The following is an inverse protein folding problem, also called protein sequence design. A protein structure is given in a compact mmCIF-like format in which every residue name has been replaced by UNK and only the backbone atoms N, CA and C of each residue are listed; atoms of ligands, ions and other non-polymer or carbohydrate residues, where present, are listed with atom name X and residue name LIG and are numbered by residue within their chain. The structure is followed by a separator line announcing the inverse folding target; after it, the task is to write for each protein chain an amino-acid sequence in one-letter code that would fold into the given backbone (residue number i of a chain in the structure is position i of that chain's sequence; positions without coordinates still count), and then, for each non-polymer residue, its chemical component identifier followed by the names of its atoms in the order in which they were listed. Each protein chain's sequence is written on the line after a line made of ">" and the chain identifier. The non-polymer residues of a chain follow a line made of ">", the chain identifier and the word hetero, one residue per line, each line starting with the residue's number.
data_IF_934864783609
#
_entry.id   IF_934864783609
#
_cell.length_a   1.000
_cell.length_b   1.000
_cell.length_c   1.000
_cell.angle_alpha   90.00
_cell.angle_beta   90.00
_cell.angle_gamma   90.00
#
_symmetry.space_group_name_H-M   'P 1'
#
loop_
_entity.id
_entity.type
_entity.pdbx_description
1 polymer ?
#
# COMPACT_ATOMS: atom_id res chain seq x y z
N UNK A 1 -9.81 2.20 -14.58
CA UNK A 1 -9.14 1.79 -13.44
C UNK A 1 -9.25 3.38 -12.77
N UNK A 2 -9.86 2.76 -11.03
CA UNK A 2 -10.42 3.56 -10.40
C UNK A 2 -9.05 3.76 -9.33
N UNK A 3 -8.41 4.91 -9.23
CA UNK A 3 -7.36 5.07 -7.96
C UNK A 3 -8.74 5.15 -6.66
N UNK A 4 -8.37 4.64 -5.55
CA UNK A 4 -9.67 4.70 -4.55
C UNK A 4 -8.38 4.97 -3.17
N UNK A 5 -8.95 6.32 -2.85
CA UNK A 5 -8.00 6.61 -2.26
C UNK A 5 -8.99 7.89 -0.61
N UNK A 6 -7.75 8.40 0.20
CA UNK A 6 -8.82 8.79 1.81
C UNK A 6 -7.88 8.58 2.79
N UNK A 7 -8.28 9.26 3.56
CA UNK A 7 -7.40 9.65 5.03
C UNK A 7 -7.81 8.80 6.03
N UNK A 8 -6.38 8.29 6.77
CA UNK A 8 -7.33 7.24 8.27
C UNK A 8 -8.92 7.24 8.40
N UNK A 9 -9.43 6.51 8.91
CA UNK A 9 -10.72 5.91 9.38
C UNK A 9 -11.68 6.96 8.51
N UNK A 10 -11.92 6.99 7.04
CA UNK A 10 -12.19 7.86 6.43
C UNK A 10 -13.94 6.92 5.26
N UNK A 11 -12.78 5.47 5.60
CA UNK A 11 -13.74 4.19 5.03
C UNK A 11 -13.86 3.69 3.66
N UNK A 12 -12.04 4.02 3.18
CA UNK A 12 -11.62 3.67 2.04
C UNK A 12 -11.93 1.96 2.11
N UNK A 13 -11.76 1.55 2.84
CA UNK A 13 -11.40 0.44 2.93
C UNK A 13 -12.93 -0.63 3.07
N UNK A 14 -14.32 0.26 3.27
CA UNK A 14 -15.59 -0.04 3.71
C UNK A 14 -16.18 0.04 1.88
N UNK A 15 -15.36 0.90 1.31
CA UNK A 15 -15.89 1.23 -0.33
C UNK A 15 -15.30 0.31 -1.21
N UNK A 16 -13.88 0.10 -0.58
CA UNK A 16 -13.21 -0.89 -1.69
C UNK A 16 -14.32 -2.41 -1.69
N UNK A 17 -14.75 -2.45 -0.40
CA UNK A 17 -15.33 -3.92 -0.30
C UNK A 17 -16.98 -4.03 -1.06
N UNK A 18 -17.25 -2.44 -1.13
CA UNK A 18 -18.47 -2.43 -1.54
C UNK A 18 -18.38 -2.60 -3.36
N UNK A 19 -17.13 -1.54 -3.59
CA UNK A 19 -16.93 -1.94 -5.10
C UNK A 19 -16.68 -3.22 -5.46
N UNK A 20 -16.17 -3.98 -4.31
CA UNK A 20 -16.04 -5.51 -4.44
C UNK A 20 -17.18 -6.38 -4.68
N UNK A 21 -18.06 -6.28 -3.93
CA UNK A 21 -19.17 -7.02 -4.10
C UNK A 21 -19.91 -6.36 -5.16
N UNK A 22 -20.31 -5.60 -6.20
CA UNK A 22 -20.56 -4.87 -7.79
C UNK A 22 -19.56 -5.31 -8.74
N UNK A 23 -18.75 -6.41 -8.32
CA UNK A 23 -17.71 -7.22 -9.47
C UNK A 23 -16.72 -6.28 -9.56
N UNK A 24 -15.91 -5.37 -9.03
CA UNK A 24 -15.14 -5.02 -9.27
C UNK A 24 -13.71 -5.32 -8.42
N UNK A 25 -12.70 -5.48 -9.43
CA UNK A 25 -11.17 -6.70 -8.87
C UNK A 25 -10.02 -5.16 -7.91
N UNK A 26 -9.54 -5.90 -6.57
CA UNK A 26 -9.02 -4.70 -5.76
C UNK A 26 -7.86 -5.33 -5.75
N UNK A 27 -6.81 -4.02 -5.93
CA UNK A 27 -5.67 -4.14 -5.80
C UNK A 27 -5.00 -3.22 -4.58
N UNK A 28 -4.82 -3.87 -3.66
CA UNK A 28 -4.70 -3.17 -2.21
C UNK A 28 -3.49 -2.91 -1.91
N UNK A 29 -3.24 -1.76 -1.80
CA UNK A 29 -1.63 -1.29 -1.64
C UNK A 29 -1.15 -1.74 -0.52
N UNK A 30 -1.56 -2.01 0.22
CA UNK A 30 -0.60 -2.41 1.74
C UNK A 30 -0.49 -4.06 1.04
N UNK A 31 -1.03 -4.75 0.95
CA UNK A 31 -0.93 -6.02 0.01
C UNK A 31 -0.24 -5.85 -0.60
N UNK A 32 0.06 -5.02 -1.69
CA UNK A 32 1.38 -5.04 -2.67
C UNK A 32 2.79 -4.72 -1.78
N UNK A 33 2.68 -4.13 -0.75
CA UNK A 33 3.73 -3.26 -0.16
C UNK A 33 4.45 -4.69 0.90
N UNK A 34 3.41 -5.45 1.39
CA UNK A 34 3.63 -6.77 2.02
C UNK A 34 4.61 -7.63 0.80
N UNK A 35 3.78 -7.74 0.20
CA UNK A 35 4.62 -8.78 -1.20
C UNK A 35 5.75 -8.67 -1.54
N UNK A 36 5.87 -7.02 -2.13
CA UNK A 36 7.20 -6.78 -1.90
C UNK A 36 8.71 -6.74 -0.94
N UNK A 37 7.97 -7.43 0.92
CA UNK A 37 8.30 -7.49 1.32
C UNK A 37 8.90 -9.11 1.35
N UNK A 38 8.85 -9.79 0.63
CA UNK A 38 8.84 -11.45 0.50
C UNK A 38 10.23 -11.99 0.67
N UNK A 39 10.75 -12.82 1.12
CA UNK A 39 11.89 -13.09 1.41
C UNK A 39 12.59 -13.50 0.16
N UNK A 40 13.74 -12.89 -0.43
CA UNK A 40 14.19 -13.65 -1.71
C UNK A 40 13.81 -12.49 -3.12
N UNK A 41 12.87 -11.96 -2.81
CA UNK A 41 12.64 -10.35 -3.65
C UNK A 41 13.26 -9.50 -3.84
N UNK A 42 13.94 -8.68 -4.91
CA UNK A 42 14.36 -7.90 -4.81
C UNK A 42 14.23 -6.74 -3.89
N UNK A 43 13.43 -6.18 -4.13
CA UNK A 43 12.99 -5.01 -2.74
C UNK A 43 13.43 -5.99 -1.52
N UNK A 44 13.44 -7.23 -1.36
CA UNK A 44 13.68 -7.84 0.06
C UNK A 44 15.22 -7.41 0.46
N UNK A 45 15.48 -7.96 -0.73
CA UNK A 45 17.51 -8.16 -1.10
C UNK A 45 17.68 -6.53 -1.03
N UNK A 46 17.16 -5.70 -1.06
CA UNK A 46 18.12 -4.19 -1.03
C UNK A 46 17.55 -3.73 0.29
N UNK A 47 16.48 -3.92 0.69
CA UNK A 47 16.00 -3.45 2.19
C UNK A 47 16.92 -4.06 2.92
N UNK A 48 17.14 -5.04 3.20
CA UNK A 48 18.24 -6.05 3.83
C UNK A 48 19.51 -5.50 3.90
N UNK A 49 19.82 -5.46 2.42
CA UNK A 49 21.59 -4.32 1.96
C UNK A 49 21.49 -2.78 2.69
N UNK A 50 20.28 -2.41 2.74
CA UNK A 50 20.24 -1.22 3.19
C UNK A 50 20.09 -0.88 4.92
N UNK A 51 19.39 -1.86 5.24
CA UNK A 51 19.03 -1.80 6.94
C UNK A 51 19.63 -2.83 7.89
N UNK A 52 20.40 -3.56 7.03
CA UNK A 52 21.26 -4.68 7.67
C UNK A 52 20.00 -5.88 7.81
N UNK A 53 20.89 -6.79 8.37
CA UNK A 53 20.23 -8.68 8.69
C UNK A 53 19.58 -8.41 10.32
N UNK A 54 19.79 -7.35 11.42
CA UNK A 54 18.79 -7.10 12.67
C UNK A 54 17.47 -6.86 12.43
N UNK A 55 17.53 -6.08 10.97
CA UNK A 55 15.79 -6.01 10.58
C UNK A 55 14.92 -7.68 10.21
N UNK A 56 15.62 -8.60 10.54
CA UNK A 56 15.33 -9.50 10.19
C UNK A 56 14.22 -10.63 11.40
N UNK A 57 13.17 -10.91 11.22
CA UNK A 57 13.09 -12.12 11.81
C UNK A 57 13.69 -14.23 11.99
N UNK A 58 13.90 -14.70 12.71
CA UNK A 58 14.37 -16.22 12.52
C UNK A 58 13.42 -16.84 11.18
N UNK A 59 13.62 -16.74 10.18
CA UNK A 59 12.50 -17.06 8.88
C UNK A 59 13.45 -16.14 7.76
N UNK A 60 14.10 -14.85 8.08
CA UNK A 60 14.38 -14.12 6.98
C UNK A 60 13.05 -13.70 6.44
N UNK A 61 12.13 -13.62 7.00
CA UNK A 61 11.47 -12.29 6.79
C UNK A 61 11.24 -10.92 7.42
N UNK A 62 11.01 -9.94 6.83
CA UNK A 62 11.26 -8.47 7.48
C UNK A 62 10.71 -8.41 9.24
N UNK A 63 11.13 -8.04 9.93
CA UNK A 63 10.66 -7.31 11.05
C UNK A 63 9.82 -5.99 10.94
N UNK A 64 8.82 -5.94 10.87
CA UNK A 64 8.15 -4.47 10.09
C UNK A 64 8.39 -3.61 11.45
N UNK A 65 8.35 -4.24 13.09
CA UNK A 65 8.36 -2.63 14.00
C UNK A 65 9.64 -2.89 13.99
N UNK A 66 10.86 -3.56 14.10
CA UNK A 66 12.32 -3.06 13.68
C UNK A 66 12.36 -2.48 12.75
N UNK A 67 12.11 -2.55 11.40
CA UNK A 67 12.04 -1.53 10.57
C UNK A 67 11.87 -0.48 10.63
N UNK A 68 10.50 -0.37 11.19
CA UNK A 68 9.49 1.04 11.49
C UNK A 68 10.41 1.83 12.52
N UNK A 69 11.02 1.34 13.41
CA UNK A 69 12.14 1.82 14.13
C UNK A 69 12.82 2.30 14.43
N UNK A 70 13.26 1.82 12.99
CA UNK A 70 14.84 2.57 12.35
C UNK A 70 14.37 3.98 11.20
N UNK A 71 13.30 3.26 10.86
CA UNK A 71 12.51 4.56 9.84
C UNK A 71 11.69 5.78 10.50
N UNK A 72 11.19 5.25 11.03
CA UNK A 72 9.93 6.31 11.48
C UNK A 72 10.62 7.24 12.41
N UNK A 73 12.11 6.60 12.80
CA UNK A 73 12.96 7.94 13.75
C UNK A 73 13.68 8.60 12.81
N UNK A 74 13.75 8.65 11.57
CA UNK A 74 15.07 9.14 10.83
C UNK A 74 14.44 9.49 8.95
N UNK A 75 13.92 10.41 9.18
CA UNK A 75 13.28 11.25 7.94
C UNK A 75 14.40 10.67 6.60
N UNK A 76 15.58 10.80 6.91
CA UNK A 76 16.24 10.37 5.72
C UNK A 76 16.06 8.64 5.72
N UNK A 77 16.48 8.15 6.53
CA UNK A 77 16.16 6.06 6.39
C UNK A 77 14.64 5.86 6.18
N UNK A 78 13.42 6.87 6.52
CA UNK A 78 12.08 6.88 5.46
C UNK A 78 12.19 6.88 4.25
N UNK A 79 12.94 8.01 3.30
CA UNK A 79 13.14 8.41 2.06
C UNK A 79 13.90 7.52 1.03
N UNK A 80 15.15 6.58 2.44
CA UNK A 80 15.66 5.27 1.50
C UNK A 80 15.07 4.53 1.28
N UNK A 81 14.02 4.09 2.14
CA UNK A 81 13.08 2.87 2.44
C UNK A 81 11.69 3.15 1.16
N UNK A 82 11.31 4.37 0.98
CA UNK A 82 10.53 4.59 0.27
C UNK A 82 11.06 4.96 -1.19
N UNK A 83 12.46 5.24 -1.41
CA UNK A 83 13.11 4.85 -2.75
C UNK A 83 12.98 3.53 -3.37
N UNK A 84 13.26 2.57 -2.27
CA UNK A 84 13.15 1.04 -2.39
C UNK A 84 12.64 0.93 -3.00
N UNK A 85 11.13 0.94 -2.15
CA UNK A 85 10.04 0.18 -2.16
C UNK A 85 8.64 0.85 -3.22
N UNK A 86 8.78 1.89 -3.59
CA UNK A 86 7.89 2.87 -4.30
C UNK A 86 8.02 2.44 -6.00
N UNK A 87 9.53 2.07 -6.75
CA UNK A 87 8.78 2.11 -7.72
C UNK A 87 9.11 0.48 -8.08
N UNK A 88 9.36 -0.70 -6.86
CA UNK A 88 8.51 -1.99 -6.64
C UNK A 88 6.89 -1.98 -6.86
N UNK A 89 6.69 -1.80 -6.08
CA UNK A 89 5.36 -1.78 -5.48
C UNK A 89 4.32 -1.22 -7.29
N UNK A 90 4.84 0.09 -7.83
CA UNK A 90 4.33 0.71 -8.73
C UNK A 90 4.41 -0.05 -9.96
N UNK A 91 5.55 -0.82 -10.43
CA UNK A 91 5.39 -2.07 -11.30
C UNK A 91 4.80 -3.03 -10.89
N UNK A 92 4.66 -3.77 -9.67
CA UNK A 92 3.69 -4.84 -8.96
C UNK A 92 2.27 -4.76 -9.48
N UNK A 93 1.60 -3.33 -9.58
CA UNK A 93 0.58 -2.33 -9.56
C UNK A 93 -0.11 -2.55 -11.00
N UNK A 94 1.53 -2.27 -11.95
CA UNK A 94 1.23 -2.16 -12.86
C UNK A 94 0.95 -3.22 -13.85
N UNK A 95 1.55 -4.60 -13.24
CA UNK A 95 1.62 -5.82 -13.85
C UNK A 95 0.39 -6.41 -13.31
N UNK A 96 -0.12 -6.35 -12.27
CA UNK A 96 -1.73 -6.50 -11.85
C UNK A 96 -2.76 -5.66 -13.13
N UNK A 97 -2.83 -4.55 -13.30
CA UNK A 97 -3.52 -3.97 -14.12
C UNK A 97 -3.73 -4.65 -15.31
N UNK A 98 -2.08 -5.04 -15.85
CA UNK A 98 -1.72 -5.30 -17.12
C UNK A 98 -2.57 -6.80 -17.27
N UNK A 99 -2.27 -7.58 -16.24
CA UNK A 99 -2.87 -8.85 -16.17
C UNK A 99 -4.36 -8.91 -15.89
N UNK A 100 -5.06 -8.09 -15.23
CA UNK A 100 -6.72 -7.72 -14.96
C UNK A 100 -7.47 -7.18 -16.83
N UNK A 101 -6.69 -6.86 -17.65
CA UNK A 101 -6.72 -5.79 -19.16
C UNK A 101 -6.99 -7.41 -19.58
N UNK A 102 -5.96 -8.10 -19.71
CA UNK A 102 -5.63 -8.95 -20.63
C UNK A 102 -6.85 -10.57 -20.59
N UNK A 103 -7.56 -10.35 -19.12
CA UNK A 103 -8.26 -11.15 -18.37
C UNK A 103 -9.67 -10.72 -19.01
N UNK A 104 -9.48 -8.89 -19.13
CA UNK A 104 -11.24 -8.56 -19.86
C UNK A 104 -11.66 -8.15 -18.64
N UNK A 105 -11.22 -7.62 -17.60
CA UNK A 105 -11.82 -7.55 -16.09
C UNK A 105 -12.32 -5.61 -16.23
N UNK A 106 -13.49 -5.22 -16.57
CA UNK A 106 -13.52 -3.82 -16.71
C UNK A 106 -13.57 -2.97 -15.65
N UNK A 107 -13.34 -3.02 -14.34
CA UNK A 107 -13.39 -2.35 -13.67
C UNK A 107 -12.41 -2.75 -12.13
N UNK A 108 -11.44 -2.44 -12.21
CA UNK A 108 -10.09 -2.18 -11.01
C UNK A 108 -10.02 -1.25 -11.00
N UNK A 109 -10.00 -1.30 -9.08
CA UNK A 109 -9.44 -0.65 -8.23
C UNK A 109 -8.53 -0.54 -7.50
N UNK A 110 -7.34 0.83 -7.16
CA UNK A 110 -6.28 0.91 -6.83
C UNK A 110 -6.39 1.24 -5.61
N UNK A 111 -6.44 0.36 -4.33
CA UNK A 111 -6.73 1.48 -3.24
C UNK A 111 -5.62 1.40 -2.73
N UNK A 112 -5.28 2.81 -2.45
CA UNK A 112 -4.01 3.31 -1.92
C UNK A 112 -4.23 4.63 -0.65
N UNK A 113 -3.45 4.08 0.62
CA UNK A 113 -3.98 5.52 1.10
C UNK A 113 -2.96 6.91 1.11
N UNK A 114 -1.85 6.26 0.54
CA UNK A 114 -0.74 7.43 0.00
C UNK A 114 -0.67 7.00 -1.95
N UNK A 115 -1.62 7.37 -2.38
CA UNK A 115 -2.19 7.05 -3.76
C UNK A 115 -1.07 8.21 -4.63
N UNK A 116 -0.75 9.71 -4.22
CA UNK A 116 -0.69 10.50 -5.06
C UNK A 116 0.89 10.37 -4.12
N UNK A 117 1.68 10.20 -3.17
CA UNK A 117 3.01 9.88 -2.39
C UNK A 117 3.75 9.19 -3.52
N UNK A 118 2.97 8.09 -3.96
CA UNK A 118 3.32 6.86 -4.61
C UNK A 118 3.86 7.22 -6.33
N UNK A 119 3.00 8.12 -6.12
CA UNK A 119 2.49 8.55 -7.69
C UNK A 119 1.94 7.83 -8.76
N UNK A 120 1.23 6.96 -8.02
CA UNK A 120 0.46 5.94 -8.98
C UNK A 120 -1.25 6.31 -9.34
N UNK A 121 -1.37 8.20 -9.12
CA UNK A 121 -2.31 8.22 -10.24
C UNK A 121 -2.23 8.61 -11.51
N UNK A 122 -0.93 8.48 -11.67
CA UNK A 122 -0.88 8.22 -13.30
C UNK A 122 -0.96 6.56 -13.74
N UNK A 123 -1.30 5.84 -13.08
CA UNK A 123 -1.47 4.33 -13.50
C UNK A 123 -3.26 4.16 -13.53
N UNK A 124 -4.17 4.77 -13.35
CA UNK A 124 -5.34 4.68 -13.01
C UNK A 124 -6.07 6.02 -13.75
N UNK A 125 -7.50 5.50 -14.25
CA UNK A 125 -8.21 6.79 -15.10
C UNK A 125 -9.39 7.64 -14.45
N UNK A 126 -9.54 7.97 -13.02
CA UNK A 126 -9.96 8.64 -12.70
C UNK A 126 -9.36 8.26 -11.11
N UNK A 127 -9.63 8.59 -10.16
CA UNK A 127 -9.05 9.26 -8.51
C UNK A 127 -10.33 9.34 -8.17
N UNK A 128 -11.10 8.32 -7.28
CA UNK A 128 -11.90 8.66 -5.84
C UNK A 128 -11.23 8.90 -5.04
N UNK A 129 -11.76 9.89 -3.80
CA UNK A 129 -11.93 9.80 -2.44
C UNK A 129 -12.85 9.41 -1.65
N UNK A 130 -12.47 8.70 -0.53
CA UNK A 130 -13.68 8.96 0.80
C UNK A 130 -12.91 10.00 1.95
N UNK A 131 -14.27 10.85 2.28
CA UNK A 131 -14.38 11.99 3.01
C UNK A 131 -15.28 11.37 4.19
N UNK A 132 -15.08 11.94 5.24
CA UNK A 132 -15.88 11.65 6.46
C UNK A 132 -15.53 12.96 7.22
N UNK A 133 -17.02 13.52 8.51
CA UNK A 133 -16.58 14.31 9.53
C UNK A 133 -15.33 13.86 10.50
N UNK A 134 -14.51 14.91 10.64
CA UNK A 134 -13.60 14.72 12.14
C UNK A 134 -13.84 13.98 13.14
N UNK A 135 -15.31 14.56 13.53
CA UNK A 135 -15.26 13.83 14.74
C UNK A 135 -15.80 12.28 14.78
N UNK A 136 -16.56 11.93 13.32
CA UNK A 136 -16.46 11.06 13.22
C UNK A 136 -15.27 9.66 13.01
N UNK A 137 -14.39 10.00 12.11
CA UNK A 137 -12.68 9.99 12.14
C UNK A 137 -12.65 9.49 13.39
N UNK A 138 -12.68 10.26 14.55
CA UNK A 138 -12.04 10.51 15.60
C UNK A 138 -12.58 9.11 16.41
N UNK A 139 -13.67 9.34 16.71
CA UNK A 139 -14.31 8.38 17.50
C UNK A 139 -14.11 6.80 16.68
N UNK A 140 -14.23 6.58 15.18
CA UNK A 140 -13.90 5.26 14.64
C UNK A 140 -12.18 5.16 15.18
N UNK A 141 -11.32 5.81 15.40
CA UNK A 141 -9.82 5.75 15.33
C UNK A 141 -9.98 5.29 17.14
N UNK A 142 -10.82 5.40 17.71
CA UNK A 142 -10.68 5.49 19.48
C UNK A 142 -10.87 4.77 19.61
N UNK A 143 -12.27 3.59 19.01
CA UNK A 143 -13.15 2.23 19.28
C UNK A 143 -12.11 1.03 18.54
N UNK A 144 -11.41 1.86 17.56
CA UNK A 144 -10.46 0.76 16.85
C UNK A 144 -8.80 0.76 17.41
N UNK A 145 -8.59 1.24 18.84
CA UNK A 145 -7.31 1.42 18.96
C UNK A 145 -7.61 1.12 20.76
N UNK A 146 -8.94 0.86 21.15
CA UNK A 146 -9.14 1.00 22.72
C UNK A 146 -9.70 -0.68 22.57
#
# INVERSE_FOLDING_TARGET
>A
MIGLTGSIGTGKSEVARMLQSLGAEIINADQVGHEAYTPNTESWQEVVKTFGEEILQPGGEIDRRKLGSLVFSDPEELAKLNGIMHPRMARMVADKLGAFREEGVEVVVVEAALLFEAGWDSLVDEVWATDSAVDTVVQRLRDRNG
#
